data_IF_313320294677
#
_entry.id   IF_313320294677
#
_cell.length_a   1.000
_cell.length_b   1.000
_cell.length_c   1.000
_cell.angle_alpha   90.00
_cell.angle_beta   90.00
_cell.angle_gamma   90.00
#
_symmetry.space_group_name_H-M   'P 1'
#
loop_
_entity.id
_entity.type
_entity.pdbx_description
1 polymer ?
#
# COMPACT_ATOMS: atom_id res chain seq x y z
N UNK A 1 -13.24 -29.85 -5.55
CA UNK A 1 -14.22 -28.88 -5.12
C UNK A 1 -14.21 -27.72 -5.40
N UNK A 2 -15.11 -26.93 -6.06
CA UNK A 2 -14.97 -25.39 -6.58
C UNK A 2 -14.26 -24.26 -5.33
N UNK A 3 -13.25 -23.71 -5.62
CA UNK A 3 -13.15 -22.82 -4.60
C UNK A 3 -14.24 -22.35 -3.88
N UNK A 4 -14.12 -21.39 -2.70
CA UNK A 4 -14.93 -20.53 -2.49
C UNK A 4 -14.14 -19.33 -1.60
N UNK A 5 -13.53 -18.17 -2.21
CA UNK A 5 -13.21 -17.21 -1.94
C UNK A 5 -13.97 -16.23 -1.24
N UNK A 6 -13.92 -15.52 0.04
CA UNK A 6 -13.92 -14.36 0.36
C UNK A 6 -12.96 -13.05 -0.22
N UNK A 7 -13.33 -11.82 -0.26
CA UNK A 7 -12.61 -10.60 -0.08
C UNK A 7 -13.59 -9.87 0.81
N UNK A 8 -12.91 -9.41 1.54
CA UNK A 8 -13.12 -8.42 3.06
C UNK A 8 -13.04 -7.10 2.92
N UNK A 9 -13.71 -5.96 2.72
CA UNK A 9 -13.07 -4.83 2.61
C UNK A 9 -13.99 -3.67 3.61
N UNK A 10 -13.17 -3.47 5.01
CA UNK A 10 -13.55 -2.27 5.64
C UNK A 10 -14.35 -0.76 5.18
N UNK A 11 -15.62 -0.43 5.48
CA UNK A 11 -15.95 0.79 4.87
C UNK A 11 -15.32 1.91 5.49
N UNK A 12 -14.84 2.43 4.93
CA UNK A 12 -14.59 3.68 5.12
C UNK A 12 -12.92 3.86 6.12
N UNK A 13 -12.23 2.68 6.51
CA UNK A 13 -11.46 2.17 7.41
C UNK A 13 -11.28 3.20 8.67
N UNK A 14 -10.51 4.25 8.59
CA UNK A 14 -9.63 4.79 8.97
C UNK A 14 -11.05 6.11 9.58
N UNK A 15 -11.86 6.57 8.76
CA UNK A 15 -12.93 7.35 9.27
C UNK A 15 -13.74 6.71 10.50
N UNK A 16 -14.16 5.37 9.94
CA UNK A 16 -15.32 4.77 11.01
C UNK A 16 -14.68 4.61 11.97
N UNK A 17 -12.84 3.92 12.38
CA UNK A 17 -11.91 3.86 13.89
C UNK A 17 -11.99 5.34 14.49
N UNK A 18 -12.19 6.22 13.93
CA UNK A 18 -12.18 7.63 14.51
C UNK A 18 -13.82 7.79 14.78
N UNK A 19 -14.64 7.53 14.17
CA UNK A 19 -15.97 7.70 14.60
C UNK A 19 -16.35 6.75 15.82
N UNK A 20 -15.87 5.76 15.73
CA UNK A 20 -15.86 4.74 16.84
C UNK A 20 -15.25 5.37 18.30
N UNK A 21 -14.31 5.76 18.10
CA UNK A 21 -13.37 6.71 18.80
C UNK A 21 -14.01 7.61 19.63
N UNK A 22 -14.25 8.56 18.39
CA UNK A 22 -15.09 9.83 19.14
C UNK A 22 -16.89 9.88 18.51
N UNK A 23 -17.45 9.46 18.96
CA UNK A 23 -18.99 9.00 18.74
C UNK A 23 -19.87 10.64 18.23
N UNK A 24 -19.09 11.69 18.56
CA UNK A 24 -19.29 13.29 18.42
C UNK A 24 -19.43 13.04 16.66
N UNK A 25 -18.17 12.53 15.66
CA UNK A 25 -18.26 12.38 14.50
C UNK A 25 -19.10 11.84 13.70
N UNK A 26 -19.90 10.67 14.23
CA UNK A 26 -20.86 9.75 13.44
C UNK A 26 -21.66 10.97 12.85
N UNK A 27 -21.90 10.53 11.39
CA UNK A 27 -23.37 11.36 10.59
C UNK A 27 -22.42 12.27 10.27
N UNK A 28 -21.78 12.66 10.72
CA UNK A 28 -20.25 13.91 10.04
C UNK A 28 -19.76 13.72 8.82
N UNK A 29 -20.09 14.84 7.37
CA UNK A 29 -18.66 14.52 6.72
C UNK A 29 -17.36 14.35 7.50
N UNK A 30 -16.43 13.71 7.74
CA UNK A 30 -14.93 13.73 8.32
C UNK A 30 -14.03 13.37 6.89
N UNK A 31 -12.66 13.62 7.26
CA UNK A 31 -11.87 13.71 5.68
C UNK A 31 -10.46 13.00 6.99
N UNK A 32 -10.03 12.37 6.99
CA UNK A 32 -8.63 11.54 7.80
C UNK A 32 -7.55 11.75 6.70
N UNK A 33 -6.61 12.70 7.00
CA UNK A 33 -5.60 13.16 6.37
C UNK A 33 -4.66 14.10 6.55
N UNK A 34 -3.84 14.50 5.70
CA UNK A 34 -3.22 15.50 5.85
C UNK A 34 -3.82 17.33 6.17
N UNK A 35 -3.68 17.80 6.45
CA UNK A 35 -4.29 19.47 6.57
C UNK A 35 -4.23 20.06 5.17
N UNK A 36 -5.06 20.72 5.29
CA UNK A 36 -5.49 21.89 3.75
C UNK A 36 -5.01 22.76 3.92
N UNK A 37 -4.27 23.63 4.65
CA UNK A 37 -3.30 24.31 4.23
C UNK A 37 -1.92 24.11 4.11
N UNK A 38 -1.58 22.60 3.94
CA UNK A 38 -0.25 22.59 3.14
C UNK A 38 -0.77 21.74 1.87
N UNK A 39 0.25 20.50 1.75
CA UNK A 39 0.26 19.42 0.56
C UNK A 39 -0.76 18.41 1.06
N UNK A 40 -1.53 18.48 2.20
CA UNK A 40 -2.18 17.61 2.50
C UNK A 40 -3.35 16.30 0.94
N UNK A 41 -3.47 15.19 1.62
CA UNK A 41 -3.49 14.54 0.88
C UNK A 41 -5.28 13.48 1.67
N UNK A 42 -6.19 13.23 1.20
CA UNK A 42 -7.12 12.99 1.68
C UNK A 42 -6.80 11.17 1.84
N UNK A 43 -6.58 10.60 2.98
CA UNK A 43 -6.06 9.33 3.18
C UNK A 43 -7.39 8.54 2.80
N UNK A 44 -8.42 8.94 3.77
CA UNK A 44 -9.84 8.65 3.59
C UNK A 44 -10.37 8.96 4.00
N UNK A 45 -12.31 9.20 3.75
CA UNK A 45 -13.43 9.88 4.19
C UNK A 45 -14.31 8.91 4.49
N UNK A 46 -15.41 9.65 5.48
CA UNK A 46 -16.84 8.97 5.54
C UNK A 46 -17.47 8.90 4.35
N UNK A 47 -18.93 8.05 4.17
CA UNK A 47 -19.65 8.27 3.58
C UNK A 47 -20.52 9.44 3.41
N UNK A 48 -20.38 10.13 4.23
CA UNK A 48 -20.79 11.50 4.56
C UNK A 48 -20.54 12.48 3.49
N UNK A 49 -18.77 12.58 3.74
CA UNK A 49 -17.92 13.00 2.59
C UNK A 49 -18.24 12.58 1.60
N UNK A 50 -17.89 11.96 1.54
CA UNK A 50 -18.36 10.80 -0.36
C UNK A 50 -19.43 11.73 -1.47
N UNK A 51 -20.63 12.19 -0.31
CA UNK A 51 -21.81 12.75 -1.23
C UNK A 51 -21.25 13.94 -2.19
N UNK A 52 -19.95 14.80 -1.24
CA UNK A 52 -19.33 15.66 -1.97
C UNK A 52 -18.25 15.58 -3.22
N UNK A 53 -18.41 14.19 -3.17
CA UNK A 53 -17.60 13.92 -4.29
C UNK A 53 -15.72 13.90 -3.90
N UNK A 54 -15.90 13.82 -2.41
CA UNK A 54 -14.43 13.62 -2.05
C UNK A 54 -14.12 12.08 -1.93
N UNK A 55 -12.97 11.84 -1.84
CA UNK A 55 -12.36 10.49 -2.42
C UNK A 55 -11.02 10.14 -1.73
N UNK A 56 -10.08 9.05 -1.64
CA UNK A 56 -8.95 9.19 -1.21
C UNK A 56 -8.05 9.64 -2.59
N UNK A 57 -7.01 10.25 -1.97
CA UNK A 57 -5.75 10.57 -2.90
C UNK A 57 -6.07 12.08 -3.56
N UNK A 58 -7.38 12.45 -2.88
CA UNK A 58 -7.61 13.94 -3.13
C UNK A 58 -6.66 14.68 -2.35
N UNK A 59 -6.57 15.96 -2.88
CA UNK A 59 -6.02 17.13 -2.11
C UNK A 59 -6.84 17.70 -1.37
N UNK A 60 -6.09 17.80 -0.09
CA UNK A 60 -6.77 18.34 0.76
C UNK A 60 -7.49 19.93 1.18
N UNK A 61 -7.04 20.40 0.07
CA UNK A 61 -6.99 21.32 -0.71
C UNK A 61 -8.48 21.72 -1.24
N UNK A 62 -8.81 20.70 -2.02
CA UNK A 62 -9.80 20.34 -2.97
C UNK A 62 -11.11 19.93 -2.08
N UNK A 63 -10.93 18.82 -1.33
CA UNK A 63 -11.55 18.55 -0.44
C UNK A 63 -12.52 19.32 0.07
N UNK A 64 -11.76 19.94 0.73
CA UNK A 64 -12.07 21.71 1.85
C UNK A 64 -13.09 22.95 0.87
N UNK A 65 -12.65 22.63 -0.34
CA UNK A 65 -13.37 23.59 -1.32
C UNK A 65 -14.60 23.05 -1.75
N UNK A 66 -14.85 21.56 -1.81
CA UNK A 66 -16.21 20.52 -1.88
C UNK A 66 -17.10 20.64 -0.82
N UNK A 67 -16.18 20.63 0.38
CA UNK A 67 -17.15 20.57 1.68
C UNK A 67 -16.36 21.31 2.83
N UNK A 68 -16.71 23.22 2.74
CA UNK A 68 -15.95 23.42 3.40
C UNK A 68 -16.49 23.13 5.41
N UNK A 69 -17.70 22.56 5.31
CA UNK A 69 -17.52 22.19 6.76
C UNK A 69 -17.62 20.93 6.98
N UNK A 70 -16.43 19.93 5.81
CA UNK A 70 -16.09 18.91 6.82
C UNK A 70 -14.99 19.26 8.09
N UNK A 71 -14.91 17.88 8.80
CA UNK A 71 -14.09 17.89 9.96
C UNK A 71 -12.51 16.90 8.88
N UNK A 72 -11.85 17.91 9.09
CA UNK A 72 -10.42 17.32 9.17
C UNK A 72 -9.87 16.32 10.35
N UNK A 73 -9.30 15.61 10.41
CA UNK A 73 -9.37 14.65 11.65
C UNK A 73 -7.34 14.19 10.88
N UNK A 74 -6.53 14.70 11.97
CA UNK A 74 -5.29 13.81 11.89
C UNK A 74 -5.09 12.14 12.06
N UNK A 75 -4.90 11.26 11.04
CA UNK A 75 -4.63 10.11 11.12
C UNK A 75 -3.83 9.49 12.46
N UNK A 76 -4.29 8.33 12.99
CA UNK A 76 -3.24 7.56 13.62
C UNK A 76 -2.56 6.67 13.76
N UNK A 77 -2.15 5.91 12.51
CA UNK A 77 -1.82 5.11 11.83
C UNK A 77 -1.60 3.55 13.28
N UNK A 78 -0.66 3.98 14.01
CA UNK A 78 -0.44 2.91 14.98
C UNK A 78 -1.73 2.44 15.76
N UNK A 79 -2.89 3.20 15.48
CA UNK A 79 -4.08 2.60 15.92
C UNK A 79 -4.89 2.08 14.95
N UNK A 80 -4.52 2.45 13.63
CA UNK A 80 -5.37 1.71 12.61
C UNK A 80 -4.58 0.63 12.75
N UNK A 81 -3.34 0.39 12.42
CA UNK A 81 -2.58 -0.77 12.28
C UNK A 81 -3.26 -2.27 13.19
N UNK A 82 -3.20 -1.47 15.15
CA UNK A 82 -3.47 -2.07 16.23
C UNK A 82 -5.09 -2.48 15.35
N UNK A 83 -5.71 -1.86 15.17
CA UNK A 83 -7.36 -2.46 15.12
C UNK A 83 -7.68 -3.60 13.89
N UNK A 84 -6.49 -3.04 12.88
CA UNK A 84 -6.03 -4.31 11.66
C UNK A 84 -5.62 -5.62 12.01
N UNK A 85 -4.99 -5.61 13.08
CA UNK A 85 -4.64 -6.46 13.74
C UNK A 85 -5.77 -7.67 14.45
N UNK A 86 -6.98 -6.91 15.19
CA UNK A 86 -7.93 -7.46 15.53
C UNK A 86 -8.74 -8.05 14.70
N UNK A 87 -8.83 -6.92 13.71
CA UNK A 87 -9.93 -7.47 12.34
C UNK A 87 -8.91 -9.26 12.20
N UNK A 88 -7.48 -8.60 12.15
CA UNK A 88 -7.56 -10.66 11.04
C UNK A 88 -7.75 -11.29 12.07
N UNK A 89 -7.13 -11.15 13.09
CA UNK A 89 -8.01 -12.21 14.68
C UNK A 89 -8.63 -12.73 14.69
N UNK A 90 -10.06 -11.91 14.47
CA UNK A 90 -11.58 -12.57 13.93
C UNK A 90 -11.79 -13.39 12.82
N UNK A 91 -10.62 -12.74 11.79
CA UNK A 91 -10.96 -13.40 10.50
C UNK A 91 -10.29 -14.68 10.62
N UNK A 92 -9.23 -14.82 11.46
CA UNK A 92 -8.54 -16.26 11.53
C UNK A 92 -9.44 -17.22 12.05
N UNK A 93 -10.67 -16.90 12.92
CA UNK A 93 -12.02 -17.64 13.71
C UNK A 93 -12.37 -18.01 12.34
N UNK A 94 -12.60 -18.04 10.97
CA UNK A 94 -12.92 -18.47 10.19
C UNK A 94 -12.29 -19.44 9.30
N UNK A 95 -11.24 -19.15 9.28
CA UNK A 95 -10.19 -20.30 8.33
C UNK A 95 -8.90 -19.89 8.75
N UNK A 96 -7.78 -20.76 8.47
CA UNK A 96 -6.71 -20.54 8.83
C UNK A 96 -5.72 -19.77 7.43
N UNK A 97 -6.34 -19.80 6.10
CA UNK A 97 -6.28 -19.50 5.14
C UNK A 97 -6.42 -17.86 5.07
N UNK A 98 -5.99 -16.99 5.78
CA UNK A 98 -5.86 -15.21 5.44
C UNK A 98 -5.34 -14.92 4.63
N UNK A 99 -5.08 -14.43 3.45
CA UNK A 99 -4.30 -13.66 2.91
C UNK A 99 -4.48 -11.64 3.19
N UNK A 100 -3.95 -11.27 4.01
CA UNK A 100 -4.16 -9.84 4.21
C UNK A 100 -3.45 -8.70 3.21
N UNK A 101 -4.37 -8.00 2.09
CA UNK A 101 -3.45 -7.14 1.14
C UNK A 101 -3.20 -6.16 1.27
N UNK A 102 -3.77 -5.82 2.31
CA UNK A 102 -3.63 -4.21 2.91
C UNK A 102 -4.14 -4.05 4.22
N UNK A 103 -4.41 -2.79 5.17
CA UNK A 103 -4.93 -2.55 7.23
C UNK A 103 -6.01 -3.11 6.84
N UNK A 104 -6.88 -3.11 5.52
CA UNK A 104 -8.08 -2.72 5.69
C UNK A 104 -8.77 -3.73 4.55
N UNK A 105 -7.80 -4.52 3.79
CA UNK A 105 -8.73 -5.52 3.08
C UNK A 105 -7.80 -7.14 3.15
N UNK A 106 -8.34 -8.15 3.08
CA UNK A 106 -7.94 -9.51 2.79
C UNK A 106 -9.03 -10.41 2.22
N UNK A 107 -8.43 -11.19 1.69
CA UNK A 107 -8.92 -12.68 1.28
C UNK A 107 -8.60 -13.66 2.29
N UNK A 108 -10.02 -14.38 2.24
CA UNK A 108 -9.98 -15.83 2.66
C UNK A 108 -10.43 -16.76 2.34
N UNK A 109 -9.64 -18.02 1.84
CA UNK A 109 -10.22 -19.12 1.62
C UNK A 109 -11.06 -19.99 2.41
N UNK A 110 -12.37 -19.84 2.28
CA UNK A 110 -13.40 -20.72 3.36
C UNK A 110 -13.85 -21.72 2.46
N UNK A 111 -13.31 -22.33 1.14
CA UNK A 111 -13.81 -23.92 1.08
C UNK A 111 -13.91 -25.12 1.85
N UNK A 112 -13.39 -25.15 2.38
CA UNK A 112 -12.85 -26.29 3.67
C UNK A 112 -13.69 -26.00 5.11
N UNK A 113 -14.19 -24.45 5.07
CA UNK A 113 -14.61 -24.31 6.08
C UNK A 113 -16.46 -23.66 6.67
N UNK A 114 -16.68 -23.16 5.29
CA UNK A 114 -17.94 -22.55 5.12
C UNK A 114 -19.12 -23.59 5.37
N UNK A 115 -18.69 -25.23 5.29
CA UNK A 115 -19.73 -25.56 5.72
C UNK A 115 -20.44 -25.97 6.64
N UNK A 116 -19.67 -25.69 7.92
CA UNK A 116 -19.85 -25.30 9.65
C UNK A 116 -21.04 -24.17 9.82
N UNK A 117 -20.90 -23.77 8.81
CA UNK A 117 -22.10 -22.35 8.91
C UNK A 117 -23.30 -22.22 8.13
N UNK A 118 -22.97 -23.36 6.90
CA UNK A 118 -24.23 -24.10 6.05
C UNK A 118 -24.24 -23.70 4.78
N UNK A 119 -23.98 -22.12 4.40
CA UNK A 119 -23.56 -21.27 3.67
C UNK A 119 -22.52 -20.64 3.56
N UNK A 120 -21.75 -20.43 1.97
CA UNK A 120 -20.54 -18.96 2.00
C UNK A 120 -21.33 -17.76 3.12
N UNK A 121 -22.46 -17.45 2.27
CA UNK A 121 -23.38 -16.14 2.66
C UNK A 121 -23.70 -15.91 4.20
N UNK A 122 -23.81 -17.41 4.95
CA UNK A 122 -24.14 -17.19 6.40
C UNK A 122 -23.11 -17.49 6.88
N UNK A 123 -21.38 -17.82 6.75
CA UNK A 123 -20.39 -17.41 6.95
C UNK A 123 -20.38 -15.84 7.34
N UNK A 124 -20.04 -15.27 5.80
CA UNK A 124 -20.04 -14.08 5.25
C UNK A 124 -20.37 -13.23 6.40
N UNK A 125 -21.79 -13.38 6.53
CA UNK A 125 -22.30 -12.76 7.20
C UNK A 125 -22.41 -12.70 9.02
N UNK A 126 -22.32 -14.10 9.44
CA UNK A 126 -21.59 -14.24 11.11
C UNK A 126 -19.98 -13.55 11.25
N UNK A 127 -19.20 -12.93 10.11
CA UNK A 127 -17.99 -12.94 10.04
C UNK A 127 -18.33 -11.13 10.18
N UNK A 128 -19.47 -10.68 9.13
CA UNK A 128 -19.62 -9.16 9.53
C UNK A 128 -19.95 -9.07 10.82
N UNK A 129 -21.32 -9.68 11.15
CA UNK A 129 -21.16 -9.10 12.94
C UNK A 129 -20.70 -9.37 13.82
N UNK A 130 -19.67 -10.55 13.66
CA UNK A 130 -19.08 -10.45 14.42
C UNK A 130 -18.18 -9.19 14.77
N UNK A 131 -17.31 -8.83 13.54
CA UNK A 131 -16.67 -7.59 13.73
C UNK A 131 -17.35 -6.10 13.89
N UNK A 132 -18.68 -6.09 13.41
CA UNK A 132 -19.95 -5.13 13.65
C UNK A 132 -20.06 -5.42 15.29
N UNK A 133 -19.86 -6.15 16.12
CA UNK A 133 -20.13 -6.70 17.75
C UNK A 133 -19.08 -6.01 18.15
N UNK A 134 -17.86 -6.77 18.08
CA UNK A 134 -16.61 -6.34 18.75
C UNK A 134 -16.07 -5.21 18.49
N UNK A 135 -16.02 -4.37 17.48
CA UNK A 135 -15.17 -3.37 17.16
C UNK A 135 -16.05 -2.06 16.42
N UNK A 136 -17.33 -2.20 16.14
CA UNK A 136 -18.39 -1.27 15.92
C UNK A 136 -18.13 -0.68 14.59
N UNK A 137 -17.34 -1.50 14.10
CA UNK A 137 -16.85 -1.35 12.73
C UNK A 137 -17.74 -2.18 11.37
N UNK A 138 -18.21 -1.43 10.24
CA UNK A 138 -18.77 -2.35 9.03
C UNK A 138 -17.81 -2.49 8.04
N UNK A 139 -17.93 -3.73 7.75
CA UNK A 139 -17.05 -3.84 5.80
C UNK A 139 -17.80 -5.11 5.23
N UNK A 140 -17.78 -4.05 4.01
CA UNK A 140 -18.75 -4.85 2.94
C UNK A 140 -17.34 -6.16 2.36
N UNK A 141 -18.41 -7.41 2.05
CA UNK A 141 -17.34 -8.51 1.93
C UNK A 141 -17.91 -9.07 -0.01
N UNK A 142 -17.71 -9.59 -0.81
CA UNK A 142 -18.01 -9.99 -2.09
C UNK A 142 -17.01 -11.81 -1.61
N UNK A 143 -17.94 -12.39 -2.13
CA UNK A 143 -18.09 -14.13 -2.50
C UNK A 143 -17.83 -14.24 -3.88
N UNK A 144 -16.68 -15.14 -4.46
CA UNK A 144 -16.58 -15.96 -5.41
C UNK A 144 -16.04 -17.36 -5.46
N UNK A 145 -15.46 -17.69 -6.95
CA UNK A 145 -14.32 -18.92 -6.86
C UNK A 145 -13.23 -18.26 -6.63
N UNK A 146 -12.83 -17.30 -7.01
CA UNK A 146 -11.29 -16.47 -7.41
C UNK A 146 -11.44 -15.67 -6.55
N UNK A 147 -9.94 -14.59 -6.39
CA UNK A 147 -9.89 -13.35 -6.14
C UNK A 147 -10.21 -11.91 -6.70
N UNK A 148 -10.15 -12.54 -8.02
CA UNK A 148 -10.81 -10.81 -9.10
C UNK A 148 -12.42 -10.97 -8.59
N UNK A 149 -12.61 -12.33 -8.74
CA UNK A 149 -14.28 -11.94 -8.81
C UNK A 149 -14.72 -11.60 -7.22
N UNK A 150 -14.01 -12.22 -6.08
CA UNK A 150 -14.60 -11.54 -5.00
C UNK A 150 -14.15 -10.33 -4.74
N UNK A 151 -12.78 -9.74 -5.57
CA UNK A 151 -12.98 -8.62 -5.18
C UNK A 151 -14.05 -7.48 -5.76
N UNK A 152 -14.25 -8.13 -7.03
CA UNK A 152 -15.34 -7.39 -7.48
C UNK A 152 -16.71 -7.33 -7.36
N UNK A 153 -17.17 -8.35 -6.68
CA UNK A 153 -18.09 -8.43 -6.00
C UNK A 153 -17.91 -7.12 -4.36
N UNK A 154 -16.99 -7.50 -3.92
CA UNK A 154 -16.30 -6.63 -2.52
C UNK A 154 -17.01 -4.84 -2.86
N UNK A 155 -16.51 -4.73 -3.89
CA UNK A 155 -16.79 -2.94 -4.62
C UNK A 155 -18.46 -3.06 -5.02
N UNK A 156 -19.33 -3.66 -4.93
CA UNK A 156 -20.81 -3.88 -5.51
C UNK A 156 -21.38 -3.29 -4.16
N UNK A 157 -22.22 -2.39 -4.15
CA UNK A 157 -23.07 -1.82 -2.41
C UNK A 157 -22.59 -2.24 -1.39
N UNK A 158 -21.18 -0.42 -1.45
CA UNK A 158 -21.26 -0.54 -0.67
C UNK A 158 -21.51 0.78 0.27
N UNK A 159 -21.71 0.44 1.45
CA UNK A 159 -21.43 0.23 2.62
C UNK A 159 -22.14 -1.02 3.26
N UNK A 160 -20.97 -1.68 3.53
CA UNK A 160 -22.29 -2.94 5.18
C UNK A 160 -22.88 -4.15 3.84
N UNK A 161 -22.13 -3.80 2.77
CA UNK A 161 -22.94 -4.71 1.34
C UNK A 161 -22.28 -6.53 1.83
N UNK A 162 -22.99 -7.34 1.27
CA UNK A 162 -22.42 -8.40 1.02
C UNK A 162 -23.18 -9.26 -0.16
N UNK A 163 -22.06 -9.68 -1.30
CA UNK A 163 -22.33 -10.03 -2.55
C UNK A 163 -21.49 -11.12 -3.10
N UNK A 164 -22.29 -11.92 -3.96
CA UNK A 164 -21.33 -12.90 -4.72
C UNK A 164 -21.55 -12.34 -6.28
N UNK A 165 -20.36 -13.21 -6.64
CA UNK A 165 -20.06 -13.02 -8.30
C UNK A 165 -19.53 -14.47 -8.44
N UNK A 166 -20.65 -15.46 -8.85
CA UNK A 166 -20.58 -16.37 -9.24
C UNK A 166 -19.86 -16.61 -10.70
N UNK A 167 -19.32 -17.76 -11.12
CA UNK A 167 -19.04 -17.90 -12.80
C UNK A 167 -20.07 -18.00 -13.45
N UNK A 168 -21.56 -18.59 -12.77
CA UNK A 168 -22.78 -18.44 -13.54
C UNK A 168 -23.35 -16.78 -13.73
N UNK A 169 -23.08 -16.04 -12.89
CA UNK A 169 -23.62 -14.79 -12.70
C UNK A 169 -22.94 -14.01 -14.10
N UNK A 170 -21.83 -14.10 -14.49
CA UNK A 170 -20.79 -13.44 -15.03
C UNK A 170 -21.41 -12.58 -16.17
N UNK A 171 -22.46 -13.27 -16.58
CA UNK A 171 -23.35 -12.69 -17.99
C UNK A 171 -24.12 -11.23 -17.97
N UNK A 172 -24.20 -11.31 -16.48
CA UNK A 172 -25.59 -10.60 -15.77
C UNK A 172 -25.21 -9.49 -15.10
N UNK A 173 -23.92 -9.86 -14.11
CA UNK A 173 -23.52 -8.92 -13.36
C UNK A 173 -21.86 -8.35 -13.44
N UNK A 174 -21.19 -9.28 -14.66
CA UNK A 174 -19.54 -9.18 -14.46
C UNK A 174 -19.47 -7.79 -16.20
N UNK A 175 -20.24 -8.93 -16.78
CA UNK A 175 -19.76 -8.33 -18.61
C UNK A 175 -19.88 -6.73 -18.55
N UNK A 176 -21.47 -6.44 -18.22
CA UNK A 176 -22.23 -5.35 -18.56
C UNK A 176 -21.09 -3.78 -17.43
N UNK A 177 -20.15 -4.17 -16.69
CA UNK A 177 -19.34 -3.43 -16.10
C UNK A 177 -18.45 -2.34 -17.04
N UNK A 178 -18.57 -1.42 -16.77
CA UNK A 178 -17.46 -0.41 -17.48
C UNK A 178 -16.33 -0.75 -17.24
N UNK A 179 -15.23 -0.39 -17.85
CA UNK A 179 -13.74 -1.58 -18.16
C UNK A 179 -12.72 -1.07 -16.54
N UNK A 180 -13.35 0.14 -16.02
CA UNK A 180 -12.81 1.31 -14.95
C UNK A 180 -12.64 0.30 -14.01
N UNK A 181 -13.92 -0.32 -13.58
CA UNK A 181 -13.88 -1.83 -12.37
C UNK A 181 -13.56 -2.55 -12.55
N UNK A 182 -12.43 -3.13 -13.43
CA UNK A 182 -11.38 -4.02 -13.18
C UNK A 182 -10.69 -3.80 -12.74
N UNK A 183 -9.81 -4.73 -11.81
CA UNK A 183 -8.83 -4.42 -11.24
C UNK A 183 -7.59 -4.10 -12.13
N UNK A 184 -6.45 -3.50 -11.67
CA UNK A 184 -5.47 -3.08 -12.58
C UNK A 184 -5.26 -2.30 -13.68
N UNK A 185 -6.62 -2.10 -14.10
CA UNK A 185 -7.25 -0.80 -14.99
C UNK A 185 -7.71 0.62 -14.30
N UNK A 186 -6.07 1.59 -14.50
CA UNK A 186 -6.46 2.83 -13.95
C UNK A 186 -6.40 3.46 -15.41
N UNK A 187 -6.76 4.86 -15.29
CA UNK A 187 -7.10 6.08 -15.74
C UNK A 187 -6.11 5.75 -17.11
N UNK A 188 -5.18 5.57 -16.79
CA UNK A 188 -4.04 5.84 -18.38
C UNK A 188 -4.83 4.77 -19.09
N UNK A 189 -4.50 3.14 -18.42
CA UNK A 189 -5.09 1.75 -19.38
C UNK A 189 -6.76 1.97 -19.63
N UNK A 190 -7.76 2.34 -18.95
CA UNK A 190 -8.58 3.12 -19.49
C UNK A 190 -8.69 3.83 -20.95
N UNK A 191 -8.00 5.14 -20.75
CA UNK A 191 -8.21 5.96 -21.76
C UNK A 191 -7.67 5.08 -23.10
N UNK A 192 -6.34 4.28 -22.82
CA UNK A 192 -6.08 3.45 -23.75
C UNK A 192 -7.06 2.38 -24.32
N UNK A 193 -7.75 1.74 -23.81
CA UNK A 193 -8.69 0.85 -23.99
C UNK A 193 -9.87 1.17 -24.67
N UNK A 194 -10.36 2.88 -24.31
CA UNK A 194 -11.56 3.30 -24.74
C UNK A 194 -10.58 3.88 -26.45
N UNK A 195 -9.57 3.97 -26.30
CA UNK A 195 -9.19 4.22 -27.81
C UNK A 195 -9.29 3.48 -28.83
N UNK A 196 -9.46 1.90 -28.59
CA UNK A 196 -9.75 0.77 -29.21
C UNK A 196 -10.79 0.28 -29.29
N UNK A 197 -11.57 1.27 -28.79
CA UNK A 197 -13.43 1.13 -28.45
C UNK A 197 -14.13 0.38 -27.26
N UNK A 198 -13.18 -0.45 -26.49
CA UNK A 198 -13.38 -0.90 -25.19
C UNK A 198 -14.05 -0.14 -24.24
N UNK A 199 -15.38 -0.29 -23.67
CA UNK A 199 -16.13 0.55 -22.50
C UNK A 199 -15.99 -0.70 -21.72
N UNK A 200 -16.33 -1.46 -21.88
CA UNK A 200 -17.03 -2.62 -20.73
C UNK A 200 -16.54 -3.64 -20.96
N UNK A 201 -16.51 -4.43 -19.97
CA UNK A 201 -15.49 -6.07 -19.43
C UNK A 201 -16.25 -6.78 -20.71
N UNK A 202 -17.49 -6.54 -21.33
CA UNK A 202 -17.84 -7.47 -22.69
C UNK A 202 -16.86 -7.13 -23.33
N UNK A 203 -16.72 -5.85 -23.88
CA UNK A 203 -16.01 -5.75 -25.22
C UNK A 203 -14.43 -5.78 -24.82
N UNK A 204 -14.01 -6.07 -23.65
CA UNK A 204 -12.82 -6.50 -23.22
C UNK A 204 -12.51 -8.17 -23.79
N UNK A 205 -13.59 -8.89 -23.28
CA UNK A 205 -13.68 -9.84 -23.19
C UNK A 205 -13.84 -10.79 -25.12
N UNK A 206 -14.07 -10.38 -25.33
CA UNK A 206 -14.78 -10.17 -26.89
C UNK A 206 -13.64 -9.58 -28.16
N UNK A 207 -12.83 -8.52 -27.33
CA UNK A 207 -11.71 -8.43 -27.88
C UNK A 207 -10.46 -9.38 -28.30
N UNK A 208 -9.87 -9.51 -29.56
CA UNK A 208 -8.87 -10.40 -29.76
C UNK A 208 -7.71 -10.39 -28.49
N UNK A 209 -7.22 -11.22 -27.88
CA UNK A 209 -6.03 -11.26 -26.91
C UNK A 209 -5.18 -10.82 -27.81
N UNK A 210 -4.73 -11.54 -29.11
CA UNK A 210 -3.35 -11.02 -29.98
C UNK A 210 -3.25 -9.67 -29.64
N UNK A 211 -4.29 -8.98 -30.19
CA UNK A 211 -4.14 -7.04 -29.98
C UNK A 211 -4.05 -6.60 -28.93
N UNK A 212 -4.68 -7.39 -28.08
CA UNK A 212 -4.22 -6.98 -26.63
C UNK A 212 -2.90 -6.93 -26.48
N UNK A 213 -2.23 -7.88 -26.74
CA UNK A 213 -0.36 -8.45 -26.12
C UNK A 213 0.24 -7.82 -27.11
N UNK A 214 -0.54 -6.77 -28.40
CA UNK A 214 0.52 -6.12 -29.15
C UNK A 214 -0.17 -4.69 -28.54
N UNK A 215 -0.52 -3.93 -28.09
CA UNK A 215 -1.05 -3.14 -27.58
C UNK A 215 -0.65 -3.19 -25.99
N UNK A 216 -0.64 -3.77 -25.21
CA UNK A 216 -0.34 -3.83 -23.31
C UNK A 216 0.89 -5.01 -23.01
N UNK A 217 1.42 -5.57 -24.29
CA UNK A 217 2.26 -6.53 -23.97
C UNK A 217 1.46 -7.86 -22.73
N UNK A 218 2.81 -8.57 -21.75
CA UNK A 218 2.05 -9.09 -21.36
C UNK A 218 0.71 -8.39 -20.29
N UNK A 219 0.75 -7.35 -19.72
CA UNK A 219 -0.47 -6.66 -19.00
C UNK A 219 -2.20 -6.48 -20.13
N UNK A 220 -1.68 -7.20 -21.28
CA UNK A 220 -2.63 -6.88 -22.36
C UNK A 220 -3.14 -8.50 -22.07
N UNK A 221 -2.57 -9.69 -21.87
CA UNK A 221 -2.93 -11.35 -21.64
C UNK A 221 -3.13 -11.11 -20.47
N UNK A 222 -2.61 -10.79 -19.35
CA UNK A 222 -3.80 -10.26 -18.09
C UNK A 222 -4.81 -9.86 -18.51
N UNK A 223 -5.20 -9.18 -18.50
CA UNK A 223 -6.59 -8.48 -19.20
C UNK A 223 -7.51 -8.87 -19.86
N UNK A 224 -6.90 -9.54 -20.81
CA UNK A 224 -7.73 -10.62 -21.55
C UNK A 224 -8.26 -12.14 -20.59
N UNK A 225 -7.60 -12.67 -19.76
CA UNK A 225 -7.89 -13.60 -19.20
C UNK A 225 -8.43 -13.05 -17.56
N UNK A 226 -8.09 -12.19 -16.90
CA UNK A 226 -9.33 -11.49 -16.31
C UNK A 226 -10.57 -10.78 -17.01
N UNK A 227 -10.63 -10.53 -18.15
CA UNK A 227 -12.04 -10.05 -18.76
C UNK A 227 -12.63 -11.37 -19.07
N UNK A 228 -12.36 -12.57 -18.87
CA UNK A 228 -13.34 -13.78 -18.77
C UNK A 228 -13.65 -13.94 -16.89
N UNK A 229 -13.09 -13.23 -16.64
CA UNK A 229 -13.26 -13.87 -14.86
C UNK A 229 -12.28 -15.10 -14.27
N UNK A 230 -11.29 -15.18 -15.13
CA UNK A 230 -10.20 -15.89 -14.51
C UNK A 230 -9.23 -15.55 -14.00
N UNK A 231 -8.87 -15.97 -12.50
CA UNK A 231 -7.66 -15.98 -11.45
C UNK A 231 -7.31 -17.46 -11.28
N UNK A 232 -6.32 -17.52 -12.03
CA UNK A 232 -5.39 -18.74 -11.14
C UNK A 232 -4.75 -18.56 -9.83
N UNK A 233 -4.90 -17.13 -9.61
CA UNK A 233 -3.54 -16.83 -7.94
C UNK A 233 -4.29 -17.54 -6.31
N UNK A 234 -3.95 -18.39 -5.88
CA UNK A 234 -4.37 -18.80 -4.93
C UNK A 234 -4.66 -17.66 -3.86
N UNK A 235 -5.13 -18.27 -2.22
CA UNK A 235 -5.03 -17.38 -1.35
C UNK A 235 -3.87 -18.16 -0.75
N UNK A 236 -2.81 -17.45 -0.05
CA UNK A 236 -1.46 -17.43 0.56
C UNK A 236 -2.11 -17.63 2.07
N UNK A 237 -1.74 -18.26 2.63
CA UNK A 237 -1.68 -18.01 4.39
C UNK A 237 -0.22 -16.66 4.87
N UNK A 238 -0.67 -16.12 5.80
CA UNK A 238 0.29 -15.67 6.37
C UNK A 238 2.15 -15.85 6.11
N UNK A 239 2.07 -17.45 5.85
CA UNK A 239 3.43 -18.06 6.33
C UNK A 239 4.05 -18.53 4.95
N UNK A 240 3.25 -18.45 4.03
CA UNK A 240 3.38 -18.41 2.30
C UNK A 240 3.53 -16.94 1.52
N UNK A 241 3.18 -16.02 2.15
CA UNK A 241 3.31 -14.74 1.72
C UNK A 241 5.09 -14.58 1.51
N UNK A 242 5.03 -14.16 0.24
CA UNK A 242 6.77 -13.73 -0.17
C UNK A 242 7.29 -13.03 0.36
N UNK A 243 8.14 -12.75 0.36
CA UNK A 243 9.74 -11.59 0.72
C UNK A 243 9.35 -10.53 0.68
N UNK A 244 9.61 -9.39 1.26
CA UNK A 244 9.90 -8.39 0.82
C UNK A 244 10.93 -8.27 -0.80
N UNK A 245 10.37 -7.30 -1.77
CA UNK A 245 11.62 -7.62 -2.77
C UNK A 245 12.36 -6.14 -2.61
N UNK A 246 11.65 -4.84 -1.75
CA UNK A 246 12.21 -3.54 -1.85
C UNK A 246 11.92 -2.84 -0.57
N UNK A 247 12.47 -1.86 0.07
CA UNK A 247 11.69 -1.13 1.02
C UNK A 247 12.23 0.43 0.71
N UNK A 248 11.47 1.47 1.00
CA UNK A 248 11.40 2.67 0.76
C UNK A 248 10.75 3.55 1.93
N UNK A 249 11.29 4.86 2.07
CA UNK A 249 10.49 5.74 2.26
C UNK A 249 11.09 7.14 1.53
N UNK A 250 9.70 7.83 1.29
CA UNK A 250 9.72 9.17 0.85
C UNK A 250 9.04 10.48 1.28
N UNK A 251 9.47 11.30 1.12
CA UNK A 251 8.70 12.54 1.89
C UNK A 251 8.63 13.77 0.90
N UNK A 252 7.47 14.12 0.48
CA UNK A 252 7.02 15.50 0.15
C UNK A 252 6.96 16.50 0.95
N UNK A 253 7.68 17.37 0.29
CA UNK A 253 8.18 18.31 1.41
C UNK A 253 6.95 19.69 1.80
N UNK A 254 7.30 20.44 2.62
CA UNK A 254 5.78 21.42 2.70
C UNK A 254 5.97 22.42 1.03
N UNK A 255 7.49 23.12 1.25
CA UNK A 255 7.21 23.87 -0.03
C UNK A 255 8.66 23.30 -0.75
N UNK A 256 8.28 23.52 -2.28
CA UNK A 256 9.93 23.05 -3.04
C UNK A 256 11.22 23.99 -2.93
N UNK A 257 12.07 23.51 -2.78
CA UNK A 257 13.65 24.08 -2.31
C UNK A 257 14.19 23.20 -3.22
N UNK A 258 15.58 23.96 -3.80
CA UNK A 258 16.38 23.69 -4.24
C UNK A 258 17.67 23.54 -2.98
N UNK A 259 17.92 24.26 -1.46
CA UNK A 259 18.57 24.02 -0.45
C UNK A 259 19.65 21.99 -0.45
N UNK A 260 20.60 22.20 -0.94
CA UNK A 260 21.40 20.57 -1.14
C UNK A 260 21.67 20.73 0.73
N UNK A 261 21.56 20.98 1.66
CA UNK A 261 22.24 20.91 2.70
C UNK A 261 20.88 20.34 3.61
N UNK A 262 20.00 21.13 3.13
CA UNK A 262 18.64 20.42 3.62
C UNK A 262 17.98 18.84 3.14
N UNK A 263 18.50 19.00 1.96
CA UNK A 263 17.97 17.59 1.18
C UNK A 263 18.81 16.49 1.30
N UNK A 264 20.25 17.18 2.00
CA UNK A 264 20.99 15.59 2.53
C UNK A 264 20.87 15.63 3.77
N UNK A 265 20.34 16.47 4.59
CA UNK A 265 19.75 16.04 6.06
C UNK A 265 18.29 15.23 5.79
N UNK A 266 17.52 15.69 5.27
CA UNK A 266 16.67 14.61 5.01
C UNK A 266 16.48 13.39 4.24
N UNK A 267 17.62 13.40 3.19
CA UNK A 267 18.29 11.69 2.64
C UNK A 267 19.04 10.54 3.89
N UNK A 268 19.70 11.20 5.03
CA UNK A 268 20.09 10.45 5.87
C UNK A 268 18.54 10.44 6.85
N UNK A 269 17.75 11.17 7.23
CA UNK A 269 16.85 11.10 7.91
C UNK A 269 15.71 9.51 7.51
N UNK A 270 15.53 9.81 5.95
CA UNK A 270 15.04 8.45 5.45
C UNK A 270 15.81 7.30 5.07
N UNK A 271 17.01 7.18 5.19
CA UNK A 271 18.11 6.62 5.05
C UNK A 271 17.98 5.76 6.38
N UNK A 272 17.79 6.45 7.42
CA UNK A 272 17.70 5.77 9.01
C UNK A 272 16.76 5.20 9.15
N UNK A 273 15.50 5.55 8.20
CA UNK A 273 13.79 5.25 8.19
C UNK A 273 13.54 3.32 7.67
N UNK A 274 14.56 3.47 6.37
CA UNK A 274 14.79 2.37 5.73
C UNK A 274 15.74 1.09 6.53
N UNK A 275 16.50 1.61 6.93
CA UNK A 275 17.62 0.80 7.16
C UNK A 275 17.21 0.09 8.71
N UNK A 276 16.12 0.66 9.58
CA UNK A 276 15.32 0.33 10.67
C UNK A 276 14.59 -0.50 10.00
N UNK A 277 13.77 -0.60 9.02
CA UNK A 277 13.25 -1.76 8.45
C UNK A 277 14.15 -2.96 8.09
N UNK A 278 15.09 -2.72 7.35
CA UNK A 278 15.84 -3.88 6.83
C UNK A 278 16.19 -4.71 8.18
N UNK A 279 16.67 -3.66 9.45
CA UNK A 279 17.16 -4.58 10.40
C UNK A 279 15.98 -5.43 10.89
N UNK A 280 14.73 -4.40 11.27
CA UNK A 280 13.53 -5.30 11.90
C UNK A 280 13.25 -6.84 11.06
N UNK A 281 13.87 -6.64 9.95
CA UNK A 281 13.05 -7.53 8.96
C UNK A 281 14.23 -8.62 8.77
N UNK A 282 15.45 -8.33 8.91
CA UNK A 282 16.62 -9.19 8.87
C UNK A 282 17.18 -9.30 7.25
N UNK A 283 17.08 -8.48 6.85
CA UNK A 283 17.38 -8.22 5.17
C UNK A 283 18.62 -7.38 5.25
N UNK A 284 19.30 -7.64 4.18
CA UNK A 284 20.34 -6.88 3.75
C UNK A 284 20.15 -6.75 2.03
N UNK A 285 20.48 -5.48 1.83
CA UNK A 285 20.12 -5.07 0.47
C UNK A 285 21.04 -4.96 0.05
N UNK A 286 20.65 -5.29 -1.95
CA UNK A 286 22.43 -5.01 -2.77
C UNK A 286 21.77 -3.54 -3.60
N UNK A 287 20.93 -3.33 -3.91
CA UNK A 287 20.68 -1.94 -4.81
C UNK A 287 20.38 -0.84 -3.88
N UNK A 288 20.82 0.68 -3.93
CA UNK A 288 20.14 1.77 -3.72
C UNK A 288 19.77 2.65 -4.70
N UNK A 289 18.87 3.34 -4.43
CA UNK A 289 17.96 3.62 -5.30
C UNK A 289 17.40 5.47 -4.48
N UNK A 290 17.68 6.18 -5.34
CA UNK A 290 16.98 7.54 -5.01
C UNK A 290 16.16 7.70 -6.23
N UNK A 291 15.34 8.72 -5.61
CA UNK A 291 13.98 9.04 -6.16
C UNK A 291 13.54 10.64 -5.83
N UNK A 292 13.70 11.67 -7.05
CA UNK A 292 13.52 12.96 -6.91
C UNK A 292 11.96 13.38 -8.03
N UNK A 293 11.79 13.89 -7.18
CA UNK A 293 10.56 14.93 -8.06
C UNK A 293 10.91 16.38 -7.76
N UNK A 294 10.40 16.98 -9.15
CA UNK A 294 10.57 18.51 -9.30
C UNK A 294 9.53 19.05 -8.95
N UNK A 295 9.24 20.34 -8.91
CA UNK A 295 8.15 21.18 -8.93
C UNK A 295 7.19 21.24 -10.04
N UNK A 296 7.63 20.55 -11.13
CA UNK A 296 7.04 20.40 -11.93
C UNK A 296 6.13 19.07 -11.94
N UNK A 297 6.15 18.18 -11.15
CA UNK A 297 6.21 16.58 -10.91
C UNK A 297 6.56 16.02 -11.97
N UNK A 298 7.72 16.30 -12.74
CA UNK A 298 8.46 15.59 -13.38
C UNK A 298 9.51 14.65 -12.07
N UNK A 299 9.61 13.25 -12.78
CA UNK A 299 10.00 12.56 -11.70
C UNK A 299 11.34 11.63 -12.04
N UNK A 300 12.46 11.66 -11.52
CA UNK A 300 13.66 10.62 -12.01
C UNK A 300 13.93 9.99 -10.99
N UNK A 301 14.22 8.84 -11.17
CA UNK A 301 14.76 7.58 -10.42
C UNK A 301 15.98 6.60 -10.95
N UNK A 302 16.84 6.88 -9.65
CA UNK A 302 18.34 6.76 -10.22
C UNK A 302 18.85 5.20 -9.21
N UNK A 303 19.59 4.61 -9.73
CA UNK A 303 19.67 3.61 -8.70
C UNK A 303 21.54 3.00 -9.24
N UNK A 304 21.69 1.96 -7.72
CA UNK A 304 23.44 1.57 -7.53
C UNK A 304 23.33 0.17 -7.08
N UNK A 305 23.95 -0.59 -7.54
CA UNK A 305 24.09 -1.53 -7.53
C UNK A 305 25.29 -2.11 -6.61
N UNK A 306 25.29 -2.22 -5.41
CA UNK A 306 26.85 -2.23 -4.47
C UNK A 306 27.34 -3.98 -4.99
N UNK A 307 28.13 -3.94 -4.55
CA UNK A 307 29.35 -5.21 -4.85
C UNK A 307 29.20 -5.95 -3.54
N UNK A 308 28.66 -5.40 -2.77
CA UNK A 308 28.53 -6.26 -1.30
C UNK A 308 26.88 -5.91 -0.66
N UNK A 309 26.13 -6.82 -0.11
CA UNK A 309 25.07 -6.66 0.37
C UNK A 309 25.42 -5.97 1.72
N UNK A 310 24.20 -5.05 2.46
CA UNK A 310 24.21 -4.48 3.30
C UNK A 310 23.47 -3.63 4.29
N UNK A 311 23.25 -3.44 5.38
CA UNK A 311 22.19 -2.90 6.17
C UNK A 311 23.12 -1.78 6.83
N UNK A 312 24.10 -1.40 6.55
CA UNK A 312 24.60 -0.33 7.40
C UNK A 312 24.39 1.23 6.12
N UNK A 313 23.70 1.99 7.32
CA UNK A 313 22.91 2.96 7.16
C UNK A 313 24.16 4.42 6.49
N UNK A 314 25.40 4.46 6.51
CA UNK A 314 26.51 5.10 6.08
C UNK A 314 26.86 4.92 4.58
N UNK A 315 26.88 3.82 4.28
CA UNK A 315 26.94 2.89 2.86
C UNK A 315 25.75 3.48 2.19
N UNK A 316 24.24 3.05 2.75
CA UNK A 316 23.62 2.92 1.97
C UNK A 316 23.38 4.65 1.68
N UNK A 317 23.66 5.64 2.65
CA UNK A 317 23.70 6.87 2.61
C UNK A 317 24.47 7.27 1.74
N UNK A 318 25.79 6.99 1.78
CA UNK A 318 26.91 7.79 0.98
C UNK A 318 26.54 7.47 -0.49
N UNK A 319 25.93 6.83 -0.79
CA UNK A 319 25.60 5.92 -2.36
C UNK A 319 24.25 6.56 -2.89
N UNK A 320 23.06 6.78 -1.88
CA UNK A 320 22.14 7.45 -1.95
C UNK A 320 22.78 9.08 -2.79
N UNK A 321 23.76 9.80 -1.81
CA UNK A 321 24.53 10.66 -2.64
C UNK A 321 25.31 11.07 -3.51
N UNK A 322 25.83 10.17 -4.14
CA UNK A 322 26.19 10.30 -5.59
C UNK A 322 25.42 10.13 -6.61
N UNK A 323 23.92 9.52 -6.32
CA UNK A 323 22.46 9.65 -6.97
C UNK A 323 22.34 11.17 -7.88
N UNK A 324 22.32 11.55 -6.29
CA UNK A 324 21.92 13.21 -6.06
C UNK A 324 22.31 13.48 -7.30
N UNK A 325 21.47 14.30 -8.41
CA UNK A 325 21.41 15.44 -9.54
C UNK A 325 21.63 16.69 -9.08
N UNK A 326 22.98 17.28 -8.77
CA UNK A 326 22.94 18.67 -7.88
C UNK A 326 22.56 19.40 -8.99
N UNK A 327 23.05 19.55 -10.31
CA UNK A 327 22.88 20.27 -11.05
C UNK A 327 21.20 20.39 -11.18
N UNK A 328 20.81 19.49 -11.98
CA UNK A 328 19.32 19.69 -11.61
C UNK A 328 18.29 20.19 -10.79
N UNK A 329 19.33 20.13 -9.55
CA UNK A 329 18.38 20.02 -8.38
C UNK A 329 18.45 21.95 -7.79
N UNK A 330 19.66 22.07 -8.31
CA UNK A 330 20.06 23.43 -8.39
C UNK A 330 18.57 24.31 -9.20
N UNK A 331 18.60 23.34 -10.36
CA UNK A 331 17.92 24.38 -11.76
C UNK A 331 16.13 24.27 -11.29
N UNK A 332 16.29 22.86 -10.87
CA UNK A 332 14.60 22.92 -10.58
C UNK A 332 14.36 22.48 -9.35
N UNK A 333 13.59 23.63 -8.66
CA UNK A 333 13.13 23.09 -6.80
C UNK A 333 12.83 21.66 -6.98
N UNK A 334 13.03 21.06 -6.02
CA UNK A 334 12.68 19.26 -5.51
C UNK A 334 11.16 19.70 -4.47
N UNK A 335 10.78 18.71 -4.54
CA UNK A 335 9.47 18.55 -4.27
C UNK A 335 8.80 17.66 -3.03
N UNK A 336 9.75 15.99 -4.12
CA UNK A 336 9.89 15.24 -2.66
C UNK A 336 11.11 14.35 -3.13
N UNK A 337 11.66 13.93 -2.42
CA UNK A 337 12.65 13.21 -1.91
C UNK A 337 12.02 11.65 -1.56
N UNK A 338 12.93 10.48 -2.55
CA UNK A 338 13.12 8.95 -1.84
C UNK A 338 14.17 8.31 -1.89
N UNK A 339 14.42 7.47 -0.90
CA UNK A 339 15.30 6.67 -0.87
C UNK A 339 14.69 5.37 -0.20
N UNK A 340 15.39 4.51 -1.19
CA UNK A 340 14.80 3.25 -1.10
C UNK A 340 15.88 2.11 -1.76
N UNK A 341 15.55 0.79 -0.99
CA UNK A 341 16.80 -0.28 -1.47
C UNK A 341 15.59 -1.62 -2.19
N UNK A 342 16.80 -2.52 -2.83
CA UNK A 342 16.06 -3.33 -3.81
C UNK A 342 16.88 -4.94 -3.53
N UNK A 343 16.35 -5.61 -4.26
CA UNK A 343 17.32 -6.60 -4.38
C UNK A 343 17.75 -7.15 -2.52
N UNK A 344 16.66 -7.68 -1.70
CA UNK A 344 16.81 -7.49 -0.63
C UNK A 344 17.26 -9.53 -0.43
N UNK A 345 18.01 -9.65 0.46
CA UNK A 345 17.69 -10.95 0.67
C UNK A 345 18.09 -11.13 2.62
N UNK A 346 17.95 -12.44 2.68
CA UNK A 346 17.98 -12.70 4.23
C UNK A 346 19.03 -12.41 4.60
N UNK A 347 19.33 -11.57 5.83
CA UNK A 347 20.83 -11.92 6.90
C UNK A 347 21.02 -13.19 7.25
N UNK A 348 21.50 -14.24 6.66
CA UNK A 348 22.26 -15.82 6.85
C UNK A 348 23.46 -15.53 8.09
N UNK A 349 22.85 -15.84 9.49
CA UNK A 349 23.75 -15.91 10.56
C UNK A 349 25.35 -16.61 9.87
N UNK A 350 25.04 -16.87 8.58
CA UNK A 350 27.01 -17.55 8.74
C UNK A 350 27.18 -16.95 6.83
N UNK A 351 27.85 -15.46 6.52
CA UNK A 351 28.38 -15.57 5.25
C UNK A 351 29.01 -16.23 4.73
N UNK A 352 28.78 -17.03 3.81
CA UNK A 352 29.37 -17.68 2.61
C UNK A 352 30.77 -16.94 2.27
N UNK A 353 31.78 -16.98 2.47
CA UNK A 353 32.79 -16.46 2.66
C UNK A 353 33.35 -16.78 1.25
N UNK A 354 33.40 -15.66 0.70
CA UNK A 354 34.17 -16.18 -0.79
C UNK A 354 35.29 -16.80 -0.57
N UNK A 355 36.49 -17.31 -1.25
CA UNK A 355 37.16 -18.02 -0.73
C UNK A 355 38.83 -17.02 -1.28
N UNK A 356 38.55 -16.22 -1.87
CA UNK A 356 39.20 -14.72 -2.85
C UNK A 356 39.30 -13.37 -2.81
N UNK A 357 38.58 -12.97 -1.83
CA UNK A 357 38.36 -11.83 -1.25
C UNK A 357 38.93 -11.50 0.17
N UNK A 358 40.09 -10.65 -0.02
CA UNK A 358 40.24 -10.20 0.92
C UNK A 358 39.06 -9.93 2.06
N UNK A 359 39.30 -10.02 2.99
CA UNK A 359 37.94 -10.17 4.48
C UNK A 359 37.92 -8.62 4.70
N UNK A 360 37.20 -7.59 3.69
CA UNK A 360 37.20 -6.57 4.20
C UNK A 360 35.52 -6.76 5.12
N UNK A 361 35.66 -7.29 6.40
CA UNK A 361 34.84 -7.96 6.84
C UNK A 361 34.52 -6.43 7.80
N UNK A 362 33.40 -5.63 7.38
CA UNK A 362 33.49 -4.73 8.11
C UNK A 362 32.60 -5.04 9.62
N UNK A 363 33.78 -4.55 10.38
CA UNK A 363 33.20 -4.97 11.54
C UNK A 363 31.94 -4.20 11.86
N UNK A 364 30.44 -5.60 12.58
CA UNK A 364 29.75 -5.40 12.56
C UNK A 364 29.59 -4.01 13.47
N UNK A 365 29.16 -2.93 13.02
CA UNK A 365 29.28 -1.78 14.12
C UNK A 365 28.56 -1.38 15.25
N UNK A 366 29.14 -1.92 16.28
CA UNK A 366 28.22 -2.17 17.51
C UNK A 366 27.52 -1.10 18.20
N UNK A 367 28.11 0.55 17.21
CA UNK A 367 27.40 1.50 17.41
C UNK A 367 26.18 1.76 16.83
N UNK A 368 25.89 0.65 15.94
CA UNK A 368 24.77 1.04 15.07
C UNK A 368 23.55 0.47 16.09
N UNK A 369 23.72 -0.80 16.61
CA UNK A 369 22.90 -1.68 17.58
C UNK A 369 22.39 -1.04 18.71
N UNK A 370 23.77 -0.46 19.44
CA UNK A 370 23.49 0.51 20.63
C UNK A 370 22.32 1.69 20.67
N UNK A 371 22.34 1.91 19.38
CA UNK A 371 21.88 3.32 19.19
C UNK A 371 20.03 3.05 18.72
N UNK A 372 20.03 1.94 18.16
CA UNK A 372 19.03 1.27 18.25
C UNK A 372 18.14 0.90 19.34
N UNK A 373 18.92 -0.11 20.30
CA UNK A 373 18.71 -0.06 21.24
C UNK A 373 18.21 1.13 22.39
N UNK A 374 18.72 2.16 22.75
CA UNK A 374 18.50 3.47 22.93
C UNK A 374 17.12 3.64 22.38
N UNK A 375 16.76 3.86 20.82
CA UNK A 375 15.82 3.89 20.36
C UNK A 375 14.86 3.42 20.87
N UNK A 376 14.44 2.06 21.36
CA UNK A 376 13.79 1.50 21.49
C UNK A 376 13.25 1.55 22.88
N UNK A 377 14.30 1.63 23.79
CA UNK A 377 14.32 2.10 25.29
C UNK A 377 13.63 3.34 25.74
N UNK A 378 14.29 4.23 24.62
CA UNK A 378 13.85 5.84 25.11
C UNK A 378 12.84 6.66 24.09
N UNK A 379 12.28 5.86 23.06
CA UNK A 379 11.68 6.40 21.94
C UNK A 379 12.40 6.89 20.94
N UNK A 380 11.90 6.76 19.22
CA UNK A 380 12.56 7.21 18.40
C UNK A 380 13.50 8.71 18.30
N UNK A 381 13.38 9.21 19.10
CA UNK A 381 13.63 10.94 19.38
C UNK A 381 15.12 10.63 20.10
N UNK A 382 15.13 9.91 21.04
CA UNK A 382 16.25 9.77 21.81
C UNK A 382 17.84 9.99 21.41
N UNK A 383 17.96 9.65 20.51
CA UNK A 383 18.85 9.81 19.24
C UNK A 383 19.29 10.09 18.29
N UNK A 384 19.64 11.22 17.55
CA UNK A 384 19.95 11.24 16.32
C UNK A 384 20.84 11.80 15.73
N UNK A 385 21.36 11.45 14.25
CA UNK A 385 21.89 11.89 14.05
C UNK A 385 22.63 13.38 13.64
N UNK A 386 23.54 14.26 13.77
CA UNK A 386 23.74 15.57 13.62
C UNK A 386 23.80 15.85 12.30
N UNK A 387 24.23 15.35 11.13
CA UNK A 387 23.53 15.29 9.62
C UNK A 387 22.11 15.36 9.57
N UNK A 388 20.75 15.18 10.35
CA UNK A 388 19.69 15.45 10.32
C UNK A 388 18.90 16.14 10.57
N UNK A 389 19.57 17.27 12.04
CA UNK A 389 19.17 18.47 12.80
C UNK A 389 18.48 19.43 11.46
N UNK A 390 19.25 19.48 10.23
CA UNK A 390 18.86 21.03 9.56
C UNK A 390 17.17 20.56 8.70
N UNK A 391 16.86 18.93 8.65
CA UNK A 391 15.88 18.81 8.25
C UNK A 391 14.38 18.75 9.63
N UNK A 392 15.29 18.34 10.76
CA UNK A 392 14.47 18.70 11.91
C UNK A 392 14.38 19.82 12.55
N UNK A 393 15.04 20.78 12.80
CA UNK A 393 14.19 22.16 13.28
C UNK A 393 13.42 23.22 12.23
N UNK A 394 12.90 22.52 10.83
CA UNK A 394 12.04 23.19 9.97
C UNK A 394 10.65 22.17 10.27
N UNK A 395 10.82 21.32 11.05
CA UNK A 395 9.16 20.76 11.24
C UNK A 395 9.31 20.05 13.33
#
# INVERSE_FOLDING_TARGET
>A
MKRVILHIDMDAFFAQVEQVKNPALRGKPIIVGGDAGHRGVVATCSYEARKYGIHSAMSSAEARRRCPHAIFVGGNLTNYVYISAQIQDIMNDYTPIVEPTSIDEAYLDITESYHLYGTPEKLAQDLKDNIKKRLQLTCTVGIAENKLLAKTASDMNKPDGLNTLWMNELEEKFFPMEIRKLRGVGPQTEKALKRLGINTLRDLKDYPEKKLSQNFGLHGEHLSKMAHGLSDTPVHSFEEMEDEKSMSHEHTLYEDTSDLIFLKSLMITLTDKVVARLKKAQFLAKTVRLKIRYSDFSTITREVTLNSMTDDVNTIYKTALTLLPVDDVVSNKVRLVGVGVTKLHEAVETPQIELFEESSISKKGKSGDVVEDIRDKFGKFSIVRASSLPYRWEH
#
